data_IF_143790006661
#
_entry.id   IF_143790006661
#
_cell.length_a   1.000
_cell.length_b   1.000
_cell.length_c   1.000
_cell.angle_alpha   90.00
_cell.angle_beta   90.00
_cell.angle_gamma   90.00
#
_symmetry.space_group_name_H-M   'P 1'
#
loop_
_entity.id
_entity.type
_entity.pdbx_description
1 polymer ?
#
# COMPACT_ATOMS: atom_id res chain seq x y z
N UNK A 1 10.60 -5.31 -36.90
CA UNK A 1 9.00 -5.24 -36.03
C UNK A 1 8.46 -5.78 -35.53
N UNK A 2 9.11 -7.25 -34.78
CA UNK A 2 9.53 -7.45 -33.39
C UNK A 2 9.44 -6.66 -32.14
N UNK A 3 10.86 -6.01 -32.56
CA UNK A 3 10.98 -4.72 -31.44
C UNK A 3 9.94 -3.80 -31.13
N UNK A 4 9.10 -3.05 -31.66
CA UNK A 4 7.97 -2.40 -31.45
C UNK A 4 6.80 -3.23 -30.88
N UNK A 5 6.66 -4.33 -31.32
CA UNK A 5 5.61 -5.25 -30.77
C UNK A 5 5.85 -5.20 -28.96
N UNK A 6 7.09 -5.72 -28.96
CA UNK A 6 7.44 -6.01 -27.18
C UNK A 6 7.32 -4.60 -26.40
N UNK A 7 7.77 -4.05 -27.15
CA UNK A 7 7.66 -2.02 -26.65
C UNK A 7 6.15 -1.85 -26.25
N UNK A 8 5.62 -2.31 -27.36
CA UNK A 8 4.01 -1.70 -27.11
C UNK A 8 3.28 -2.45 -26.00
N UNK A 9 3.29 -3.92 -25.79
CA UNK A 9 2.66 -5.05 -24.85
C UNK A 9 3.30 -4.53 -23.76
N UNK A 10 4.56 -4.22 -23.79
CA UNK A 10 5.49 -3.68 -21.93
C UNK A 10 4.47 -2.52 -21.36
N UNK A 11 4.24 -1.51 -22.83
CA UNK A 11 3.85 -0.61 -21.96
C UNK A 11 2.07 -0.43 -21.96
N UNK A 12 1.52 -1.84 -22.56
CA UNK A 12 0.01 -1.86 -22.05
C UNK A 12 0.03 -2.74 -20.77
N UNK A 13 1.08 -3.86 -20.39
CA UNK A 13 0.97 -4.71 -19.34
C UNK A 13 1.17 -3.31 -18.15
N UNK A 14 2.50 -2.31 -17.84
CA UNK A 14 2.34 -1.39 -16.97
C UNK A 14 0.78 -0.19 -17.31
N UNK A 15 0.63 0.20 -17.88
CA UNK A 15 -0.75 0.79 -18.24
C UNK A 15 -2.02 -0.32 -17.31
N UNK A 16 -2.27 -1.27 -17.57
CA UNK A 16 -2.98 -2.18 -17.24
C UNK A 16 -3.02 -2.61 -15.49
N UNK A 17 -1.58 -2.36 -15.32
CA UNK A 17 -1.05 -2.24 -13.52
C UNK A 17 -1.42 -0.91 -12.99
N UNK A 18 -1.69 -0.29 -13.62
CA UNK A 18 -1.53 1.12 -13.05
C UNK A 18 -3.63 1.35 -12.72
N UNK A 19 -4.52 0.58 -13.66
CA UNK A 19 -5.54 0.31 -13.27
C UNK A 19 -6.23 -0.21 -12.16
N UNK A 20 -5.62 -0.74 -12.21
CA UNK A 20 -6.18 -1.83 -10.74
C UNK A 20 -5.82 -1.51 -9.43
N UNK A 21 -5.54 -0.22 -9.23
CA UNK A 21 -5.74 0.55 -7.97
C UNK A 21 -7.64 0.52 -7.56
N UNK A 22 -8.10 -0.56 -6.88
CA UNK A 22 -9.33 -0.28 -6.43
C UNK A 22 -9.56 0.90 -5.64
N UNK A 23 -10.24 1.53 -6.18
CA UNK A 23 -10.61 3.43 -5.75
C UNK A 23 -11.61 2.83 -5.12
N UNK A 24 -11.22 2.35 -3.77
CA UNK A 24 -12.34 2.45 -2.48
C UNK A 24 -12.85 3.94 -2.25
N UNK A 25 -13.87 4.22 -2.40
CA UNK A 25 -14.37 5.73 -2.13
C UNK A 25 -13.98 6.45 -0.77
N UNK A 26 -13.65 7.48 -1.14
CA UNK A 26 -12.55 8.48 -0.01
C UNK A 26 -13.75 8.90 0.70
N UNK A 27 -14.07 8.41 1.66
CA UNK A 27 -14.78 9.04 2.96
C UNK A 27 -13.98 10.27 3.86
N UNK A 28 -13.99 11.01 3.34
CA UNK A 28 -13.14 12.38 3.61
C UNK A 28 -11.79 12.31 3.18
N UNK A 29 -11.91 13.41 2.01
CA UNK A 29 -10.46 13.78 1.57
C UNK A 29 -9.24 13.10 1.20
N UNK A 30 -8.99 11.82 1.79
CA UNK A 30 -7.60 11.21 1.88
C UNK A 30 -8.16 10.29 0.23
N UNK A 31 -7.30 10.34 -0.43
CA UNK A 31 -7.23 9.43 -0.98
C UNK A 31 -6.41 8.09 -0.86
N UNK A 32 -7.36 6.71 -0.88
CA UNK A 32 -6.48 5.51 -0.09
C UNK A 32 -5.93 5.19 -1.39
N UNK A 33 -3.97 5.65 -1.21
CA UNK A 33 -2.95 5.26 -2.16
C UNK A 33 -2.21 4.83 -1.19
N UNK A 34 -1.88 3.16 -1.33
CA UNK A 34 -0.76 2.52 -0.96
C UNK A 34 0.19 2.99 -1.21
N UNK A 35 0.71 3.73 -2.16
CA UNK A 35 2.15 5.02 -2.10
C UNK A 35 2.28 5.15 -1.32
N UNK A 36 1.22 6.16 -0.48
CA UNK A 36 1.33 7.26 0.08
C UNK A 36 2.17 6.45 1.63
N UNK A 37 1.98 5.21 1.64
CA UNK A 37 3.01 4.71 2.34
C UNK A 37 4.50 4.41 2.25
N UNK A 38 4.50 4.61 1.17
CA UNK A 38 6.03 4.67 0.20
C UNK A 38 7.22 4.67 1.75
N UNK A 39 7.03 5.55 2.81
CA UNK A 39 7.88 5.90 4.10
C UNK A 39 7.99 4.89 5.03
N UNK A 40 7.67 4.08 4.69
CA UNK A 40 7.01 2.68 5.65
C UNK A 40 7.31 1.34 4.87
N UNK A 41 8.08 1.36 3.50
CA UNK A 41 8.58 0.04 3.04
C UNK A 41 10.04 -0.48 3.65
N UNK A 42 10.71 0.88 3.85
CA UNK A 42 12.03 0.24 4.95
C UNK A 42 11.51 -1.08 5.98
N UNK A 43 10.40 -0.36 7.04
CA UNK A 43 10.06 -1.04 8.13
C UNK A 43 9.07 -2.05 7.85
N UNK A 44 8.80 -2.02 6.36
CA UNK A 44 7.37 -3.43 6.11
C UNK A 44 8.58 -3.98 5.48
N UNK A 45 9.98 -4.31 4.81
CA UNK A 45 10.83 -5.51 4.53
C UNK A 45 12.21 -5.43 5.04
N UNK A 46 12.45 -4.90 5.90
CA UNK A 46 13.60 -4.86 6.79
C UNK A 46 13.84 -5.40 8.26
N UNK A 47 12.23 -5.28 9.42
CA UNK A 47 12.02 -5.14 10.58
C UNK A 47 12.55 -4.35 11.22
N UNK A 48 13.20 -3.18 10.19
CA UNK A 48 13.68 -1.15 10.92
C UNK A 48 12.17 -1.31 11.75
N UNK A 49 13.01 0.08 13.25
CA UNK A 49 11.83 0.69 13.13
C UNK A 49 11.23 1.23 12.35
N UNK A 50 9.50 1.76 12.31
CA UNK A 50 9.59 2.42 11.70
C UNK A 50 9.99 4.42 12.03
N UNK A 51 9.56 5.03 10.87
CA UNK A 51 10.29 6.39 10.73
C UNK A 51 9.28 7.14 11.39
N UNK A 52 9.02 9.07 11.68
CA UNK A 52 7.93 9.55 12.21
C UNK A 52 7.32 9.42 10.83
N UNK A 53 7.89 10.00 9.70
CA UNK A 53 6.93 9.94 8.56
C UNK A 53 5.97 8.78 7.90
N UNK A 54 6.35 7.77 8.24
CA UNK A 54 5.77 6.40 8.59
C UNK A 54 4.61 6.59 8.70
N UNK A 55 4.82 6.78 10.27
CA UNK A 55 3.68 7.09 11.03
C UNK A 55 2.60 7.48 11.25
N UNK A 56 2.87 8.96 10.63
CA UNK A 56 2.22 10.46 9.97
C UNK A 56 1.36 9.54 8.85
N UNK A 57 1.81 9.22 7.87
CA UNK A 57 1.31 8.69 6.72
C UNK A 57 0.42 7.58 7.03
N UNK A 58 0.65 6.64 7.93
CA UNK A 58 -0.38 5.49 8.44
C UNK A 58 -1.47 5.80 8.89
N UNK A 59 -1.07 6.73 10.02
CA UNK A 59 -2.24 7.49 10.45
C UNK A 59 -3.31 8.20 9.57
N UNK A 60 -3.00 8.83 8.82
CA UNK A 60 -3.40 9.63 7.49
C UNK A 60 -4.30 8.51 6.53
N UNK A 61 -3.95 7.18 6.87
CA UNK A 61 -4.45 6.17 6.01
C UNK A 61 -5.36 5.34 6.98
N UNK A 62 -5.14 5.60 8.29
CA UNK A 62 -6.44 4.61 8.64
C UNK A 62 -7.75 4.00 8.70
N UNK A 63 -8.42 5.04 7.87
CA UNK A 63 -9.72 4.42 7.31
C UNK A 63 -9.32 3.76 6.27
N UNK A 64 -8.44 3.95 5.16
CA UNK A 64 -8.13 3.12 3.94
C UNK A 64 -7.13 1.62 4.52
N UNK A 65 -7.20 1.15 5.89
CA UNK A 65 -6.61 -0.21 6.02
C UNK A 65 -7.40 -1.25 5.95
N UNK A 66 -8.92 -1.19 6.38
CA UNK A 66 -9.57 -2.12 5.69
C UNK A 66 -10.17 -2.71 4.61
N UNK A 67 -9.84 -1.24 3.55
CA UNK A 67 -9.80 -1.81 1.59
C UNK A 67 -8.30 -2.74 1.54
N UNK A 68 -7.38 -2.36 2.45
CA UNK A 68 -6.05 -2.97 1.93
C UNK A 68 -6.40 -4.34 2.63
N UNK A 69 -6.63 -4.82 3.68
CA UNK A 69 -6.86 -5.89 4.08
C UNK A 69 -7.79 -6.60 3.26
N UNK A 70 -8.46 -6.00 2.79
CA UNK A 70 -9.91 -7.10 1.88
C UNK A 70 -9.15 -6.75 0.32
N UNK A 71 -7.94 -6.00 0.14
CA UNK A 71 -7.43 -5.82 -1.46
C UNK A 71 -6.30 -7.29 -1.31
N UNK A 72 -6.97 -8.38 -1.47
CA UNK A 72 -5.84 -10.00 -2.06
C UNK A 72 -4.94 -9.52 -2.80
N UNK A 73 -3.98 -8.45 -3.83
CA UNK A 73 -3.05 -8.04 -3.89
C UNK A 73 -1.67 -7.47 -2.97
N UNK A 74 -2.68 -7.02 -2.11
CA UNK A 74 -2.03 -6.24 -0.78
C UNK A 74 -2.04 -6.48 0.33
N UNK A 75 -3.16 -7.68 0.79
CA UNK A 75 -3.09 -8.53 2.11
C UNK A 75 -2.01 -9.66 2.70
N UNK A 76 -1.00 -9.88 1.26
CA UNK A 76 0.52 -10.73 1.77
C UNK A 76 1.04 -9.37 2.45
N UNK A 77 1.13 -8.09 2.15
CA UNK A 77 1.77 -7.06 2.98
C UNK A 77 1.74 -6.79 4.36
N UNK A 78 -0.36 -6.22 4.29
CA UNK A 78 -0.57 -5.73 5.18
C UNK A 78 -0.58 -6.32 6.57
N UNK A 79 -1.12 -8.35 5.75
CA UNK A 79 -0.39 -9.33 7.03
C UNK A 79 0.74 -9.39 7.29
N UNK A 80 1.39 -8.82 6.96
CA UNK A 80 2.48 -9.43 7.10
C UNK A 80 3.05 -9.25 8.86
N UNK A 81 4.10 -9.96 8.82
CA UNK A 81 4.75 -9.66 10.67
C UNK A 81 5.30 -8.37 11.06
N UNK A 82 6.01 -8.01 9.83
CA UNK A 82 6.76 -6.43 9.78
C UNK A 82 5.41 -5.70 10.17
N UNK A 83 4.04 -5.87 9.33
CA UNK A 83 3.58 -4.72 9.04
C UNK A 83 2.89 -4.74 10.33
N UNK A 84 2.73 -5.36 11.23
CA UNK A 84 2.09 -6.02 12.48
C UNK A 84 2.82 -5.18 13.22
N UNK A 85 4.59 -5.25 13.54
CA UNK A 85 5.53 -4.50 13.90
C UNK A 85 5.44 -2.75 13.67
N UNK A 86 5.28 -2.81 12.60
CA UNK A 86 5.08 -1.28 12.01
C UNK A 86 3.69 -0.51 12.60
N UNK A 87 2.64 -1.23 12.82
CA UNK A 87 1.52 -1.13 13.23
C UNK A 87 1.26 -0.51 14.75
N UNK A 88 2.32 -1.65 15.51
CA UNK A 88 2.23 -2.13 16.78
C UNK A 88 3.65 -0.71 17.12
N UNK A 89 4.69 -0.44 16.62
CA UNK A 89 5.69 0.61 16.78
C UNK A 89 4.94 1.87 16.32
N UNK A 90 4.10 2.23 15.50
CA UNK A 90 3.38 3.48 15.13
C UNK A 90 2.11 3.76 16.19
N UNK A 91 2.13 2.68 17.22
CA UNK A 91 0.72 2.88 18.03
C UNK A 91 -0.62 3.08 16.98
N UNK A 92 -0.66 2.48 16.21
CA UNK A 92 -2.45 2.09 15.40
C UNK A 92 -2.35 0.89 15.59
N UNK A 93 -3.92 1.16 15.72
CA UNK A 93 -4.81 -0.62 16.16
C UNK A 93 -4.98 -1.02 14.53
N UNK A 94 -4.61 -2.39 14.39
CA UNK A 94 -5.20 -3.24 13.53
C UNK A 94 -6.77 -3.08 13.37
N UNK A 95 -7.36 -2.52 12.15
CA UNK A 95 -8.69 -2.44 12.35
C UNK A 95 -8.93 -4.14 12.12
N UNK A 96 -10.66 -4.37 12.90
CA UNK A 96 -10.92 -5.95 12.41
C UNK A 96 -12.47 -5.06 11.65
N UNK A 97 -12.05 -5.96 10.24
CA UNK A 97 -12.74 -6.07 8.77
C UNK A 97 -12.56 -7.00 8.24
#
# INVERSE_FOLDING_TARGET
MVKIMCVSILALTVAILLVTVAKVPAVNGVTCLPAELAPCAVAMTSSSPPSASCCAKLREQKQCLCGYIKNPSLQQFVRSPNAQKVSNGCRIPTPNC
#
